data_IF_235633830421
#
_entry.id   IF_235633830421
#
_cell.length_a   1.000
_cell.length_b   1.000
_cell.length_c   1.000
_cell.angle_alpha   90.00
_cell.angle_beta   90.00
_cell.angle_gamma   90.00
#
_symmetry.space_group_name_H-M   'P 1'
#
loop_
_entity.id
_entity.type
_entity.pdbx_description
1 polymer ?
#
# COMPACT_ATOMS: atom_id res chain seq x y z
N UNK A 1 0.98 5.69 -54.97
CA UNK A 1 1.27 4.31 -54.17
C UNK A 1 2.83 5.20 -53.90
N UNK A 2 3.25 5.75 -53.03
CA UNK A 2 3.60 5.51 -51.65
C UNK A 2 5.00 4.67 -51.79
N UNK A 3 5.53 5.83 -50.85
CA UNK A 3 6.58 5.26 -49.81
C UNK A 3 8.09 5.19 -50.41
N UNK A 4 8.81 5.68 -49.57
CA UNK A 4 10.67 5.27 -49.20
C UNK A 4 11.63 5.93 -50.33
N UNK A 5 12.25 6.94 -49.98
CA UNK A 5 13.43 7.20 -49.61
C UNK A 5 13.46 9.09 -49.55
N UNK A 6 14.44 9.23 -49.03
CA UNK A 6 15.29 10.39 -47.94
C UNK A 6 14.44 10.75 -46.71
N UNK A 7 15.31 9.96 -46.10
CA UNK A 7 15.63 10.57 -44.45
C UNK A 7 16.71 10.00 -43.99
N UNK A 8 17.76 10.33 -44.89
CA UNK A 8 19.73 10.09 -44.50
C UNK A 8 20.01 11.27 -45.20
N UNK A 9 20.33 12.45 -44.83
CA UNK A 9 21.07 13.14 -45.46
C UNK A 9 20.55 14.73 -45.00
N UNK A 10 20.82 14.85 -43.42
CA UNK A 10 21.43 16.09 -42.95
C UNK A 10 22.26 16.15 -41.47
N UNK A 11 23.30 15.10 -41.28
CA UNK A 11 23.46 15.16 -40.57
C UNK A 11 25.29 16.01 -41.14
N UNK A 12 25.42 16.75 -40.63
CA UNK A 12 27.02 17.83 -40.83
C UNK A 12 26.51 18.93 -41.30
N UNK A 13 25.76 19.99 -40.24
CA UNK A 13 26.31 21.40 -40.22
C UNK A 13 25.61 21.71 -38.92
N UNK A 14 26.45 21.65 -37.61
CA UNK A 14 26.34 22.58 -36.56
C UNK A 14 27.43 22.03 -35.60
N UNK A 15 28.74 22.36 -36.08
CA UNK A 15 29.71 22.38 -35.82
C UNK A 15 29.80 24.18 -35.26
N UNK A 16 30.78 24.46 -34.05
CA UNK A 16 31.07 25.97 -33.66
C UNK A 16 29.89 27.17 -33.69
N UNK A 17 29.33 26.55 -32.33
CA UNK A 17 29.23 27.71 -31.42
C UNK A 17 29.68 27.69 -30.11
N UNK A 18 30.55 28.42 -29.60
CA UNK A 18 30.94 28.00 -28.26
C UNK A 18 29.81 28.57 -27.22
N UNK A 19 29.32 27.64 -26.47
CA UNK A 19 28.61 28.42 -25.12
C UNK A 19 29.46 27.29 -23.91
N UNK A 20 30.06 27.78 -23.57
CA UNK A 20 30.33 27.54 -21.77
C UNK A 20 29.41 26.61 -21.31
N UNK A 21 29.62 25.41 -21.29
CA UNK A 21 28.76 24.67 -20.12
C UNK A 21 29.09 25.31 -18.59
N UNK A 22 27.82 25.31 -18.24
CA UNK A 22 27.95 25.39 -16.26
C UNK A 22 28.63 24.18 -15.57
N UNK A 23 29.49 24.05 -14.85
CA UNK A 23 29.73 22.51 -14.19
C UNK A 23 28.81 21.76 -13.91
N UNK A 24 28.59 20.90 -13.87
CA UNK A 24 27.77 19.02 -13.57
C UNK A 24 27.76 19.83 -12.26
N UNK A 25 26.32 20.10 -12.06
CA UNK A 25 26.09 20.11 -10.48
C UNK A 25 25.97 18.35 -10.26
N UNK A 26 26.54 17.83 -8.93
CA UNK A 26 26.43 16.88 -8.52
C UNK A 26 24.70 16.52 -8.49
N UNK A 27 24.97 15.79 -8.56
CA UNK A 27 23.36 14.92 -8.31
C UNK A 27 23.01 14.20 -7.12
N UNK A 28 22.30 15.23 -5.86
CA UNK A 28 22.03 14.98 -4.71
C UNK A 28 21.37 13.45 -5.03
N UNK A 29 21.42 11.99 -4.39
CA UNK A 29 20.50 11.40 -3.67
C UNK A 29 19.46 11.85 -3.60
N UNK A 30 18.31 11.02 -4.03
CA UNK A 30 16.78 11.11 -3.55
C UNK A 30 17.15 11.30 -1.70
N UNK A 31 16.41 12.52 -1.40
CA UNK A 31 15.96 13.15 -0.09
C UNK A 31 15.02 12.67 0.54
N UNK A 32 15.07 11.09 0.54
CA UNK A 32 14.62 10.29 1.62
C UNK A 32 15.57 10.03 3.19
N UNK A 33 15.76 10.77 3.93
CA UNK A 33 16.21 10.93 5.41
C UNK A 33 16.84 12.36 5.78
N UNK A 34 15.78 12.94 6.90
CA UNK A 34 16.32 13.74 7.65
C UNK A 34 15.47 14.85 7.55
N UNK A 35 14.21 15.24 8.11
CA UNK A 35 13.68 16.23 8.59
C UNK A 35 13.55 16.52 10.36
N UNK A 36 14.37 17.03 10.79
CA UNK A 36 14.34 17.38 11.99
C UNK A 36 13.48 18.72 11.91
N UNK A 37 12.37 19.06 12.42
CA UNK A 37 11.16 20.16 12.16
C UNK A 37 12.56 21.47 13.05
N UNK A 38 12.93 22.46 11.99
CA UNK A 38 12.94 23.86 12.57
C UNK A 38 11.90 25.19 12.46
N UNK A 39 12.14 25.32 13.77
CA UNK A 39 10.54 26.63 13.90
C UNK A 39 10.91 27.72 12.76
N UNK A 40 9.84 27.82 12.68
CA UNK A 40 9.74 29.38 11.88
C UNK A 40 9.13 30.20 13.34
N UNK A 41 9.80 31.36 13.54
CA UNK A 41 9.68 32.28 14.86
C UNK A 41 8.58 33.34 14.36
N UNK A 42 7.41 33.39 15.35
CA UNK A 42 6.92 34.57 15.01
C UNK A 42 7.08 35.13 16.32
N UNK A 43 7.47 36.29 16.58
CA UNK A 43 7.45 37.25 17.69
C UNK A 43 6.48 37.83 18.09
N UNK A 44 5.92 37.42 18.89
CA UNK A 44 4.62 38.34 19.83
C UNK A 44 5.44 39.11 21.43
N UNK A 45 5.85 40.03 21.42
CA UNK A 45 6.76 40.73 22.80
C UNK A 45 5.15 41.59 23.63
N UNK A 46 5.70 40.75 25.08
CA UNK A 46 4.81 42.00 26.19
C UNK A 46 5.51 41.47 27.28
N UNK A 47 6.11 41.92 27.91
CA UNK A 47 6.90 42.21 29.03
C UNK A 47 5.32 41.80 29.95
N UNK A 48 5.78 41.23 31.26
CA UNK A 48 6.99 41.64 32.61
C UNK A 48 7.06 40.44 33.73
N UNK A 49 8.04 40.53 34.28
CA UNK A 49 7.97 40.04 35.90
C UNK A 49 8.32 38.44 35.82
N UNK A 50 9.50 38.49 36.41
CA UNK A 50 9.84 37.48 37.17
C UNK A 50 9.31 36.28 38.14
N UNK A 51 9.94 35.13 37.50
CA UNK A 51 10.14 33.53 38.00
C UNK A 51 10.81 32.99 37.44
N UNK A 52 11.93 32.51 37.90
CA UNK A 52 12.75 31.44 37.45
C UNK A 52 12.17 29.97 37.01
N UNK A 53 11.66 29.80 36.21
CA UNK A 53 11.21 28.67 35.92
C UNK A 53 11.03 28.75 34.14
N UNK A 54 12.22 27.94 33.81
CA UNK A 54 12.36 27.16 32.32
C UNK A 54 10.83 26.95 32.03
N UNK A 55 10.03 27.46 31.39
CA UNK A 55 8.33 26.64 30.88
C UNK A 55 9.53 25.69 29.62
N UNK A 56 9.55 24.43 30.35
CA UNK A 56 9.23 23.28 28.89
C UNK A 56 8.12 23.60 28.40
N UNK A 57 7.53 24.22 27.67
CA UNK A 57 6.44 24.38 26.70
C UNK A 57 6.60 22.98 25.55
N UNK A 58 6.07 21.93 26.72
CA UNK A 58 5.66 21.29 24.99
C UNK A 58 5.15 21.54 23.97
N UNK A 59 5.68 21.98 22.92
CA UNK A 59 5.29 22.12 21.67
C UNK A 59 3.71 21.09 21.26
N UNK A 60 2.82 21.37 21.63
CA UNK A 60 1.75 21.15 21.20
C UNK A 60 1.60 21.06 19.53
N UNK A 61 2.66 19.88 18.81
CA UNK A 61 2.70 19.74 17.47
C UNK A 61 1.73 19.24 17.22
N UNK A 62 0.88 20.56 16.35
CA UNK A 62 -0.36 19.79 15.36
C UNK A 62 -0.03 18.71 14.73
N UNK A 63 -0.56 17.51 15.08
CA UNK A 63 -0.60 16.26 14.02
C UNK A 63 -0.90 16.30 12.73
N UNK A 64 0.21 15.99 11.44
CA UNK A 64 0.17 15.93 10.52
C UNK A 64 -1.39 15.85 9.65
N UNK A 65 -1.90 16.19 8.87
CA UNK A 65 -3.71 15.87 8.48
C UNK A 65 -3.26 15.08 7.16
N UNK A 66 -3.79 13.88 6.98
CA UNK A 66 -3.96 13.06 5.77
C UNK A 66 -5.20 12.84 5.46
N UNK A 67 -5.37 13.83 4.38
CA UNK A 67 -6.77 13.60 3.62
C UNK A 67 -6.47 12.70 2.36
N UNK A 68 -7.54 11.18 2.71
CA UNK A 68 -7.53 10.42 1.88
C UNK A 68 -8.75 10.51 0.82
N UNK A 69 -8.25 9.93 -0.60
CA UNK A 69 -8.83 10.13 -1.96
C UNK A 69 -9.86 8.30 -1.80
N UNK A 70 -10.48 8.45 -2.54
CA UNK A 70 -10.81 7.46 -2.76
C UNK A 70 -10.60 5.83 -3.15
N UNK A 71 -9.61 6.52 -4.53
CA UNK A 71 -8.52 5.60 -5.11
C UNK A 71 -7.68 5.02 -4.51
N UNK A 72 -6.87 5.57 -2.95
CA UNK A 72 -6.19 5.33 -1.85
C UNK A 72 -7.19 3.59 -1.16
N UNK A 73 -8.67 4.36 -1.14
CA UNK A 73 -9.37 3.46 0.05
C UNK A 73 -9.68 1.37 -0.84
N UNK A 74 -9.77 1.97 -1.98
CA UNK A 74 -9.74 1.06 -3.13
C UNK A 74 -8.55 -0.04 -3.60
N UNK A 75 -7.33 0.86 -3.67
CA UNK A 75 -6.26 0.16 -3.72
C UNK A 75 -6.06 -0.50 -2.21
N UNK A 76 -6.33 -0.22 -1.30
CA UNK A 76 -5.77 -0.52 0.20
C UNK A 76 -6.44 -0.27 0.99
N UNK A 77 -7.89 -1.18 1.52
CA UNK A 77 -8.89 -0.63 2.80
C UNK A 77 -8.45 -0.87 3.71
N UNK A 78 -7.38 -0.56 4.11
CA UNK A 78 -7.18 -0.58 5.23
C UNK A 78 -5.47 0.56 5.70
N UNK A 79 -5.77 1.26 4.32
CA UNK A 79 -5.00 2.37 4.37
C UNK A 79 -5.18 3.32 5.19
N UNK A 80 -6.36 3.82 5.90
CA UNK A 80 -6.72 4.87 7.15
C UNK A 80 -5.26 4.28 8.32
N UNK A 81 -5.14 3.07 8.86
CA UNK A 81 -4.23 2.43 9.40
C UNK A 81 -2.83 2.81 9.86
N UNK A 82 -2.52 3.07 8.29
CA UNK A 82 -1.23 3.21 7.90
C UNK A 82 -0.05 4.96 8.51
N UNK A 83 -0.89 5.84 9.23
CA UNK A 83 -0.32 7.14 9.03
C UNK A 83 -0.60 7.13 11.05
N UNK A 84 0.17 6.18 11.60
CA UNK A 84 0.83 6.22 13.04
C UNK A 84 0.67 8.01 13.39
N UNK A 85 0.30 8.44 14.54
CA UNK A 85 0.37 9.68 15.46
C UNK A 85 -0.28 11.25 14.38
N UNK A 86 -0.80 10.35 13.39
CA UNK A 86 -1.40 11.52 12.26
C UNK A 86 -2.71 11.45 12.85
N UNK A 87 -3.74 13.11 11.74
CA UNK A 87 -4.70 13.07 11.67
C UNK A 87 -5.53 12.56 10.23
N UNK A 88 -6.12 11.12 10.32
CA UNK A 88 -6.74 10.93 8.80
C UNK A 88 -8.17 11.52 9.22
N UNK A 89 -8.06 12.24 7.49
CA UNK A 89 -9.53 13.11 7.29
C UNK A 89 -10.13 12.23 6.16
N UNK A 90 -11.29 11.79 6.03
CA UNK A 90 -11.83 11.41 5.07
C UNK A 90 -12.88 12.51 4.61
N UNK A 91 -12.90 13.32 3.45
CA UNK A 91 -14.06 13.64 3.07
C UNK A 91 -15.04 13.28 3.23
N UNK A 92 -16.33 13.81 3.13
CA UNK A 92 -17.65 12.92 2.82
C UNK A 92 -18.19 12.68 1.23
N UNK A 93 -17.48 12.98 0.38
CA UNK A 93 -17.66 12.76 -0.95
C UNK A 93 -16.86 11.23 -1.45
N UNK A 94 -15.50 10.72 -0.59
CA UNK A 94 -15.34 9.92 -0.83
C UNK A 94 -15.73 8.61 -0.28
N UNK A 95 -17.06 9.04 0.89
CA UNK A 95 -18.19 7.76 1.48
C UNK A 95 -18.98 7.89 0.54
N UNK A 96 -19.40 8.79 -0.14
CA UNK A 96 -20.36 8.84 -1.29
C UNK A 96 -19.91 8.04 -2.13
N UNK A 97 -19.02 8.32 -2.75
CA UNK A 97 -18.11 7.16 -3.76
C UNK A 97 -17.88 5.80 -3.22
N UNK A 98 -17.95 5.77 -2.64
CA UNK A 98 -17.41 3.99 -2.00
C UNK A 98 -18.55 3.56 -1.80
N UNK A 99 -20.29 4.56 -1.67
CA UNK A 99 -21.18 3.65 -1.36
C UNK A 99 -21.61 3.48 -2.89
N UNK A 100 -21.26 3.95 -4.03
CA UNK A 100 -21.48 3.99 -5.37
C UNK A 100 -21.19 2.46 -5.68
N UNK A 101 -19.97 2.67 -5.55
CA UNK A 101 -19.50 1.13 -5.98
C UNK A 101 -19.66 0.15 -5.07
N UNK A 102 -20.22 -0.02 -4.18
CA UNK A 102 -20.60 -1.40 -3.50
C UNK A 102 -21.33 -2.54 -4.14
N UNK A 103 -22.12 -2.16 -5.24
CA UNK A 103 -23.08 -3.32 -5.86
C UNK A 103 -21.79 -3.89 -7.04
N UNK A 104 -20.78 -3.50 -7.29
CA UNK A 104 -19.85 -4.07 -8.38
C UNK A 104 -19.24 -5.19 -7.69
N UNK A 105 -19.13 -6.34 -8.70
CA UNK A 105 -18.88 -7.49 -8.30
C UNK A 105 -17.72 -8.25 -8.56
N UNK A 106 -17.03 -7.00 -8.96
CA UNK A 106 -15.15 -6.89 -8.76
C UNK A 106 -14.50 -7.15 -7.07
N UNK A 107 -12.92 -6.65 -7.61
CA UNK A 107 -12.16 -6.27 -6.50
C UNK A 107 -12.61 -4.99 -6.17
N UNK A 108 -12.84 -4.20 -6.80
CA UNK A 108 -13.04 -2.77 -6.50
C UNK A 108 -14.52 -2.92 -5.37
N UNK A 109 -15.39 -3.33 -6.06
CA UNK A 109 -16.32 -3.74 -5.50
C UNK A 109 -16.46 -4.40 -3.89
N UNK A 110 -15.46 -5.15 -3.87
CA UNK A 110 -14.99 -6.20 -2.46
C UNK A 110 -14.20 -5.03 -1.59
N UNK A 111 -12.85 -4.23 -2.56
CA UNK A 111 -12.62 -3.28 -1.38
C UNK A 111 -13.53 -2.09 -1.61
N UNK A 112 -14.29 -1.66 -1.67
CA UNK A 112 -15.37 -0.39 -1.41
C UNK A 112 -15.85 -1.07 -0.25
N UNK A 113 -16.75 -2.18 0.40
CA UNK A 113 -17.09 -2.65 1.18
C UNK A 113 -16.49 -3.01 2.28
N UNK A 114 -15.28 -3.46 2.33
CA UNK A 114 -14.35 -3.71 2.99
C UNK A 114 -14.07 -2.25 3.54
N UNK A 115 -13.61 -1.51 3.10
CA UNK A 115 -13.20 0.13 3.73
C UNK A 115 -14.47 0.96 4.42
N UNK A 116 -15.72 0.76 3.60
CA UNK A 116 -16.98 0.87 4.16
C UNK A 116 -16.92 0.28 5.58
N UNK A 117 -17.16 -1.26 5.83
CA UNK A 117 -17.23 -1.93 7.14
C UNK A 117 -15.91 -1.28 8.24
N UNK A 118 -15.07 -0.87 7.48
CA UNK A 118 -14.02 -0.76 9.07
C UNK A 118 -15.02 0.61 9.25
N UNK A 119 -14.87 1.94 8.22
CA UNK A 119 -15.46 3.11 8.86
C UNK A 119 -16.42 2.53 9.27
N UNK A 120 -17.54 2.45 9.18
CA UNK A 120 -18.66 1.66 10.20
C UNK A 120 -18.38 0.59 11.54
N UNK A 121 -17.66 0.09 11.44
CA UNK A 121 -17.09 -0.42 12.65
C UNK A 121 -16.40 0.93 13.45
N UNK A 122 -15.83 1.77 13.57
CA UNK A 122 -14.84 2.97 14.10
C UNK A 122 -16.54 3.76 14.28
N UNK A 123 -17.21 3.92 13.65
CA UNK A 123 -18.31 4.67 13.98
C UNK A 123 -18.96 4.50 15.26
N UNK A 124 -19.17 3.32 15.03
CA UNK A 124 -19.98 2.12 16.24
C UNK A 124 -19.21 2.25 17.63
N UNK A 125 -17.94 2.21 17.70
CA UNK A 125 -16.74 2.21 18.55
C UNK A 125 -16.71 3.43 19.18
N UNK A 126 -17.11 4.72 18.10
CA UNK A 126 -16.91 5.59 18.43
C UNK A 126 -18.23 6.68 18.98
N UNK A 127 -19.09 5.58 19.38
CA UNK A 127 -20.78 6.40 19.53
C UNK A 127 -21.65 6.72 19.38
N UNK A 128 -21.46 6.24 17.60
CA UNK A 128 -22.23 6.86 16.29
C UNK A 128 -21.69 7.70 15.33
N UNK A 129 -21.05 8.62 15.46
CA UNK A 129 -20.56 9.85 14.82
C UNK A 129 -18.99 9.71 14.67
N UNK A 130 -18.42 9.90 13.28
CA UNK A 130 -17.13 10.30 13.14
C UNK A 130 -16.65 11.67 12.98
N UNK A 131 -17.95 12.84 12.95
CA UNK A 131 -17.76 14.18 13.33
C UNK A 131 -16.19 14.58 13.85
N UNK A 132 -15.83 14.01 14.70
CA UNK A 132 -14.86 14.43 15.54
C UNK A 132 -13.53 13.01 15.28
N UNK A 133 -12.35 13.77 15.43
CA UNK A 133 -10.98 12.82 16.08
C UNK A 133 -11.21 11.57 16.31
N UNK A 134 -11.42 10.50 16.07
CA UNK A 134 -11.54 9.22 16.76
C UNK A 134 -10.24 8.32 16.50
N UNK A 135 -9.71 7.81 17.81
CA UNK A 135 -9.03 7.01 17.82
C UNK A 135 -9.00 5.46 16.56
N UNK A 136 -8.20 5.01 15.83
CA UNK A 136 -7.97 4.08 14.79
C UNK A 136 -7.88 2.77 15.71
N UNK A 137 -7.24 2.71 16.85
CA UNK A 137 -7.20 1.81 17.86
C UNK A 137 -6.51 2.24 19.25
N UNK A 138 -6.31 1.50 20.42
CA UNK A 138 -6.40 1.76 21.44
C UNK A 138 -5.17 2.53 21.64
N UNK A 139 -3.71 2.11 21.06
CA UNK A 139 -2.29 2.40 20.91
C UNK A 139 -2.82 3.79 21.32
N UNK A 140 -1.83 4.27 22.40
CA UNK A 140 -1.20 5.59 21.87
C UNK A 140 -0.25 6.32 20.88
N UNK A 141 0.16 5.78 19.90
CA UNK A 141 0.62 6.67 18.84
C UNK A 141 -0.54 6.27 17.64
N UNK A 142 -1.51 5.39 17.85
CA UNK A 142 -2.49 5.41 17.00
C UNK A 142 -2.81 6.83 16.42
N UNK A 143 -3.01 6.86 14.72
CA UNK A 143 -4.12 7.87 14.25
C UNK A 143 -5.15 7.87 14.52
N UNK A 144 -5.89 9.17 14.43
CA UNK A 144 -7.03 9.53 14.50
C UNK A 144 -7.83 9.47 12.97
N UNK A 145 -9.11 8.88 13.01
CA UNK A 145 -9.72 9.15 11.80
C UNK A 145 -11.15 10.48 12.13
N UNK A 146 -10.98 11.05 11.27
CA UNK A 146 -12.71 11.87 11.29
C UNK A 146 -13.03 12.25 9.80
N UNK A 147 -14.74 12.02 9.25
CA UNK A 147 -15.16 12.54 8.23
C UNK A 147 -15.60 13.87 8.04
N UNK A 148 -15.03 14.49 7.43
CA UNK A 148 -14.97 15.78 6.68
C UNK A 148 -16.10 16.31 6.21
N UNK A 149 -17.16 17.11 6.58
CA UNK A 149 -18.44 17.17 5.82
C UNK A 149 -18.39 18.75 5.63
N UNK A 150 -17.80 19.96 6.09
CA UNK A 150 -17.77 20.89 5.75
C UNK A 150 -16.69 21.75 5.58
N UNK A 151 -16.09 20.98 5.11
CA UNK A 151 -14.51 21.53 4.49
C UNK A 151 -14.48 22.19 2.97
N UNK A 152 -15.70 21.48 2.35
CA UNK A 152 -15.94 22.42 0.90
C UNK A 152 -16.09 23.53 0.97
N UNK A 153 -14.67 24.67 1.00
CA UNK A 153 -14.96 25.88 0.69
C UNK A 153 -15.76 26.46 -0.41
N UNK A 154 -16.95 26.26 -0.81
CA UNK A 154 -17.28 26.28 -2.16
C UNK A 154 -16.62 28.13 -2.81
N UNK A 155 -16.73 28.81 -1.76
CA UNK A 155 -16.20 30.44 -2.08
C UNK A 155 -14.38 30.10 -2.65
N UNK A 156 -13.61 29.52 -2.14
CA UNK A 156 -12.54 29.61 -2.48
C UNK A 156 -11.84 28.09 -3.72
N UNK A 157 -12.89 27.65 -3.48
CA UNK A 157 -13.12 26.45 -4.81
C UNK A 157 -13.76 27.50 -5.87
N UNK A 158 -14.11 28.34 -5.91
CA UNK A 158 -14.41 29.72 -7.19
C UNK A 158 -13.38 30.64 -7.13
N UNK A 159 -12.82 30.72 -6.17
CA UNK A 159 -11.85 31.53 -6.44
C UNK A 159 -10.46 31.49 -7.40
N UNK A 160 -10.61 29.73 -7.12
CA UNK A 160 -9.20 29.19 -7.75
C UNK A 160 -9.80 28.58 -9.18
N UNK A 161 -11.09 28.91 -9.38
CA UNK A 161 -12.25 28.66 -11.14
C UNK A 161 -12.50 26.61 -10.76
N UNK A 162 -12.54 26.61 -9.67
CA UNK A 162 -12.98 25.23 -9.35
C UNK A 162 -14.82 24.80 -9.13
N UNK A 163 -14.93 23.81 -9.64
CA UNK A 163 -16.57 23.95 -9.66
C UNK A 163 -16.72 22.64 -8.66
N UNK A 164 -17.59 23.04 -7.12
CA UNK A 164 -17.93 22.38 -6.46
C UNK A 164 -18.83 21.20 -6.27
N UNK A 165 -19.24 20.63 -7.57
CA UNK A 165 -20.22 19.68 -8.04
C UNK A 165 -19.33 18.35 -8.23
N UNK A 166 -18.13 18.92 -8.66
CA UNK A 166 -17.29 18.11 -8.78
C UNK A 166 -16.58 17.02 -7.98
N UNK A 167 -16.42 15.88 -7.76
CA UNK A 167 -16.30 15.40 -6.87
C UNK A 167 -14.60 15.33 -6.48
N UNK A 168 -13.89 15.24 -7.48
CA UNK A 168 -12.35 15.47 -7.02
C UNK A 168 -12.43 17.01 -6.34
N UNK A 169 -12.99 18.22 -6.81
CA UNK A 169 -12.71 19.61 -6.24
C UNK A 169 -13.49 19.56 -5.03
N UNK A 170 -14.33 18.81 -4.35
CA UNK A 170 -14.95 18.77 -3.36
C UNK A 170 -13.88 17.75 -2.11
N UNK A 171 -13.14 17.03 -2.83
CA UNK A 171 -11.93 16.40 -2.25
C UNK A 171 -10.57 17.63 -2.44
N UNK A 172 -10.52 18.19 -3.02
CA UNK A 172 -9.11 19.17 -3.00
C UNK A 172 -10.08 20.20 -1.85
N UNK A 173 -10.51 20.42 -2.20
CA UNK A 173 -11.46 21.10 -1.24
C UNK A 173 -11.68 21.42 0.15
N UNK A 174 -11.88 19.95 0.83
CA UNK A 174 -11.64 19.36 2.18
C UNK A 174 -10.04 19.39 2.71
N UNK A 175 -9.57 19.12 1.73
CA UNK A 175 -7.95 19.25 1.61
C UNK A 175 -7.16 20.54 2.18
N UNK A 176 -7.48 21.42 1.34
CA UNK A 176 -7.57 23.24 1.57
C UNK A 176 -8.22 23.46 3.26
N UNK A 177 -9.22 23.28 3.06
CA UNK A 177 -9.78 23.64 4.44
C UNK A 177 -8.50 22.71 5.80
N UNK A 178 -8.43 21.40 5.51
CA UNK A 178 -8.11 21.35 6.75
C UNK A 178 -6.67 21.83 7.01
N UNK A 179 -5.58 22.25 5.65
CA UNK A 179 -4.70 22.74 5.67
C UNK A 179 -4.55 24.42 6.17
N UNK A 180 -5.56 24.55 6.63
CA UNK A 180 -5.46 25.90 8.05
C UNK A 180 -5.76 25.88 9.18
N UNK A 181 -6.21 24.39 9.39
CA UNK A 181 -5.88 23.93 10.72
C UNK A 181 -4.45 23.75 10.97
N UNK A 182 -3.96 22.76 10.50
CA UNK A 182 -2.55 22.59 10.33
C UNK A 182 -1.64 21.96 9.07
N UNK A 183 -0.83 21.16 8.51
CA UNK A 183 0.14 20.65 7.85
C UNK A 183 -0.35 19.49 7.34
N UNK A 184 -1.02 19.55 5.96
CA UNK A 184 -2.09 18.59 5.31
C UNK A 184 -1.33 18.11 4.10
N UNK A 185 -1.59 16.99 3.77
CA UNK A 185 -1.16 16.13 3.17
C UNK A 185 -1.96 15.18 2.10
N UNK A 186 -2.56 15.65 1.09
CA UNK A 186 -3.84 15.01 0.34
C UNK A 186 -2.79 13.70 -0.11
N UNK A 187 -3.32 12.48 -0.09
CA UNK A 187 -2.77 10.87 -0.64
C UNK A 187 -3.71 10.35 -1.75
N UNK A 188 -3.37 10.30 -2.73
CA UNK A 188 -4.53 9.90 -4.19
C UNK A 188 -3.56 9.37 -4.98
N UNK A 189 -4.08 8.27 -5.53
CA UNK A 189 -3.35 7.01 -6.57
C UNK A 189 -4.00 7.68 -8.25
N UNK A 190 -4.70 8.62 -8.49
CA UNK A 190 -4.79 9.61 -9.14
C UNK A 190 -3.98 10.44 -9.45
N UNK A 191 -3.04 10.49 -10.37
CA UNK A 191 -1.86 11.49 -10.70
C UNK A 191 -2.69 13.01 -11.36
N UNK A 192 -3.69 12.97 -11.58
CA UNK A 192 -4.41 14.04 -12.24
C UNK A 192 -4.82 15.09 -11.23
N UNK A 193 -5.72 14.13 -9.70
CA UNK A 193 -6.33 15.15 -8.42
C UNK A 193 -5.07 15.61 -7.89
N UNK A 194 -3.38 14.60 -7.64
CA UNK A 194 -2.27 15.48 -7.21
C UNK A 194 -1.82 16.30 -7.82
N UNK A 195 -1.98 16.67 -9.31
CA UNK A 195 -1.68 17.37 -9.98
C UNK A 195 -2.37 18.52 -9.40
N UNK A 196 -3.70 18.47 -9.63
CA UNK A 196 -4.47 20.25 -9.20
C UNK A 196 -4.24 20.48 -7.77
N UNK A 197 -4.21 19.34 -6.90
CA UNK A 197 -3.74 19.55 -5.79
C UNK A 197 -2.55 20.20 -5.03
N UNK A 198 -1.48 19.91 -6.05
CA UNK A 198 -0.12 20.59 -5.97
C UNK A 198 -0.07 22.12 -6.68
N UNK A 199 -0.89 22.20 -7.73
CA UNK A 199 -0.97 23.68 -8.63
C UNK A 199 -1.49 24.67 -7.33
N UNK A 200 -2.42 23.88 -6.38
CA UNK A 200 -3.45 24.81 -5.47
C UNK A 200 -2.27 25.03 -4.20
N UNK A 201 -1.07 24.33 -4.10
CA UNK A 201 -0.61 24.60 -2.81
C UNK A 201 -0.22 23.56 -1.65
N UNK A 202 -1.26 22.54 -2.09
CA UNK A 202 -1.43 21.16 -1.14
C UNK A 202 0.47 20.46 -1.70
N UNK A 203 0.67 19.80 -0.36
CA UNK A 203 1.10 18.76 -0.74
C UNK A 203 0.25 17.38 -1.31
N UNK A 204 0.49 17.05 -2.53
CA UNK A 204 0.00 15.74 -2.71
C UNK A 204 1.02 14.46 -2.89
N UNK A 205 0.90 13.61 -2.62
CA UNK A 205 1.13 12.59 -2.58
C UNK A 205 0.89 11.08 -3.07
N UNK A 206 1.62 9.88 -3.72
CA UNK A 206 0.76 9.07 -3.74
C UNK A 206 0.71 7.80 -2.34
N UNK A 207 0.20 7.15 -2.75
CA UNK A 207 -0.10 5.99 -1.53
C UNK A 207 0.70 4.73 -1.85
N UNK A 208 1.73 4.61 -1.25
CA UNK A 208 2.81 3.82 -1.09
C UNK A 208 2.10 2.67 0.40
N UNK A 209 1.68 1.56 -0.41
CA UNK A 209 1.21 0.38 0.87
C UNK A 209 2.85 -0.05 1.69
N UNK A 210 1.98 1.04 2.99
CA UNK A 210 3.45 0.14 3.82
C UNK A 210 2.82 -1.27 3.95
N UNK A 211 4.21 -1.74 3.45
CA UNK A 211 4.08 -3.55 3.52
C UNK A 211 4.21 -3.78 4.79
N UNK A 212 2.45 -4.04 5.04
CA UNK A 212 2.07 -5.02 5.65
C UNK A 212 2.56 -5.75 5.88
N UNK A 213 3.98 -6.47 6.74
CA UNK A 213 4.18 -7.47 6.53
C UNK A 213 4.13 -7.89 6.13
N UNK A 214 4.42 -9.00 5.00
CA UNK A 214 4.22 -10.25 4.30
C UNK A 214 4.06 -11.18 4.73
N UNK A 215 5.33 -11.46 6.08
CA UNK A 215 4.94 -12.55 7.15
C UNK A 215 3.53 -12.88 7.63
N UNK A 216 2.55 -11.92 7.64
CA UNK A 216 1.09 -12.30 8.11
C UNK A 216 0.35 -13.34 7.22
N UNK A 217 0.59 -13.55 6.01
CA UNK A 217 0.31 -14.16 4.66
C UNK A 217 1.05 -15.48 4.68
N UNK A 218 0.50 -16.14 5.68
CA UNK A 218 0.86 -17.71 5.01
C UNK A 218 0.86 -18.25 3.74
N UNK A 219 2.11 -17.92 3.06
CA UNK A 219 2.08 -18.23 1.83
C UNK A 219 2.51 -19.85 1.86
N UNK A 220 1.36 -20.46 1.22
CA UNK A 220 1.16 -22.04 1.30
C UNK A 220 1.54 -22.88 0.98
N UNK A 221 3.76 -22.50 1.00
CA UNK A 221 4.03 -23.38 0.72
C UNK A 221 5.27 -22.27 1.41
N UNK A 222 6.57 -23.47 2.15
CA UNK A 222 7.86 -22.89 2.57
C UNK A 222 9.09 -23.81 2.03
N UNK A 223 10.09 -23.29 1.86
CA UNK A 223 11.62 -23.64 1.81
C UNK A 223 12.22 -24.51 3.22
N UNK A 224 12.12 -25.17 3.21
CA UNK A 224 13.01 -26.29 4.23
C UNK A 224 14.39 -26.72 4.35
N UNK A 225 15.57 -26.47 4.70
CA UNK A 225 16.52 -27.43 5.05
C UNK A 225 16.40 -28.38 5.30
N UNK A 226 16.89 -29.21 4.91
CA UNK A 226 16.79 -30.85 5.64
C UNK A 226 18.35 -31.93 5.52
N UNK A 227 18.08 -32.96 6.13
CA UNK A 227 19.60 -34.05 5.70
C UNK A 227 19.44 -34.25 4.68
N UNK A 228 20.73 -35.13 3.97
CA UNK A 228 20.74 -35.67 2.84
C UNK A 228 19.79 -36.93 2.86
N UNK A 229 19.53 -37.46 3.93
CA UNK A 229 18.67 -38.71 4.06
C UNK A 229 17.16 -38.39 3.69
N UNK A 230 16.66 -37.28 4.50
CA UNK A 230 14.69 -36.64 4.20
C UNK A 230 14.99 -36.66 2.36
N UNK A 231 15.73 -35.68 1.83
CA UNK A 231 15.67 -35.75 0.08
C UNK A 231 16.05 -37.22 -0.20
N UNK A 232 16.76 -37.80 0.04
CA UNK A 232 17.02 -39.50 -0.75
C UNK A 232 15.95 -39.79 -0.51
N UNK A 233 15.29 -40.06 1.02
CA UNK A 233 13.69 -40.88 1.31
C UNK A 233 13.18 -40.50 0.22
N UNK A 234 12.97 -38.97 0.38
CA UNK A 234 11.77 -38.21 -1.06
C UNK A 234 11.88 -39.14 -2.34
N UNK A 235 12.58 -39.17 -2.67
CA UNK A 235 13.28 -39.78 -4.22
C UNK A 235 12.69 -41.42 -4.10
N UNK A 236 13.39 -41.53 -3.24
CA UNK A 236 13.53 -43.56 -2.89
C UNK A 236 12.25 -43.80 -2.51
N UNK A 237 11.66 -43.61 -1.53
CA UNK A 237 10.26 -44.10 -0.75
C UNK A 237 9.15 -43.58 -1.20
N UNK A 238 9.31 -42.16 -1.38
CA UNK A 238 8.09 -41.26 -2.22
C UNK A 238 8.17 -40.20 -1.23
N UNK A 239 8.06 -40.48 0.23
CA UNK A 239 7.48 -39.95 1.17
C UNK A 239 8.93 -39.68 2.49
N UNK A 240 8.94 -38.57 3.10
CA UNK A 240 9.32 -38.49 4.77
C UNK A 240 8.54 -38.65 5.66
N UNK A 241 8.40 -38.78 6.74
CA UNK A 241 7.99 -38.13 8.06
C UNK A 241 8.27 -36.81 8.06
N UNK A 242 7.10 -35.52 8.73
CA UNK A 242 7.37 -34.34 8.38
C UNK A 242 8.17 -34.19 9.89
N UNK A 243 8.22 -35.01 10.96
CA UNK A 243 9.44 -34.28 12.21
C UNK A 243 10.57 -35.46 11.89
N UNK A 244 10.98 -35.81 10.61
CA UNK A 244 12.06 -35.67 10.44
C UNK A 244 13.07 -34.38 9.72
N UNK A 245 12.36 -33.53 9.18
CA UNK A 245 12.23 -32.22 8.46
C UNK A 245 12.12 -30.91 9.46
N UNK A 246 13.13 -30.35 9.95
CA UNK A 246 13.44 -29.33 10.84
C UNK A 246 12.22 -28.19 10.40
N UNK A 247 11.28 -27.54 11.21
CA UNK A 247 10.69 -26.50 10.68
C UNK A 247 9.10 -27.18 9.76
N UNK A 248 8.95 -28.43 10.26
CA UNK A 248 7.38 -28.54 9.30
C UNK A 248 6.57 -28.32 10.79
N UNK A 249 6.75 -28.37 12.06
CA UNK A 249 6.11 -27.83 13.33
C UNK A 249 4.96 -27.40 13.17
N UNK A 250 5.05 -26.09 12.25
CA UNK A 250 4.71 -25.03 11.98
C UNK A 250 3.55 -25.24 10.81
N UNK A 251 3.42 -26.43 9.97
CA UNK A 251 2.56 -26.71 8.74
C UNK A 251 1.76 -27.34 8.94
N UNK A 252 0.36 -27.10 8.26
CA UNK A 252 -1.03 -27.53 8.09
C UNK A 252 -0.72 -28.93 7.29
N UNK A 253 -1.74 -29.66 6.91
CA UNK A 253 -2.10 -30.44 5.80
C UNK A 253 -2.77 -29.35 4.46
N UNK A 254 -1.88 -29.96 3.13
CA UNK A 254 -1.59 -29.13 1.87
C UNK A 254 -1.14 -27.89 1.81
N UNK A 255 0.04 -27.62 2.92
CA UNK A 255 1.09 -26.98 2.77
C UNK A 255 2.09 -27.65 2.18
N UNK A 256 2.88 -26.60 0.80
CA UNK A 256 3.95 -27.48 0.52
C UNK A 256 5.31 -27.37 0.89
N UNK A 257 6.63 -27.46 0.66
CA UNK A 257 7.50 -27.66 0.87
C UNK A 257 8.61 -27.80 -0.24
N UNK A 258 9.57 -27.23 -0.50
CA UNK A 258 10.81 -27.25 -0.91
C UNK A 258 12.09 -27.75 -0.50
N UNK A 259 11.87 -29.00 0.02
CA UNK A 259 12.86 -29.73 1.00
C UNK A 259 14.39 -29.39 0.32
N UNK A 260 15.50 -28.82 0.55
CA UNK A 260 16.79 -28.63 0.20
C UNK A 260 17.70 -29.56 1.21
N UNK A 261 18.63 -30.05 0.44
CA UNK A 261 20.26 -30.26 1.00
C UNK A 261 21.10 -29.31 0.08
N UNK A 262 21.37 -28.47 0.35
CA UNK A 262 22.60 -27.89 -0.59
C UNK A 262 22.39 -27.46 -2.32
N UNK A 263 22.62 -28.32 -3.01
CA UNK A 263 22.23 -28.23 -4.16
C UNK A 263 20.85 -28.86 -5.01
N UNK A 264 20.86 -30.07 -4.23
CA UNK A 264 19.42 -31.06 -4.23
C UNK A 264 18.33 -30.72 -3.47
N UNK A 265 17.43 -30.50 -4.34
CA UNK A 265 15.62 -30.37 -3.76
C UNK A 265 14.65 -30.96 -4.16
N UNK A 266 13.64 -31.29 -3.35
CA UNK A 266 12.51 -31.87 -3.89
C UNK A 266 11.08 -31.01 -3.53
N UNK A 267 10.49 -31.02 -4.35
CA UNK A 267 8.93 -30.59 -4.24
C UNK A 267 7.92 -31.73 -3.29
N UNK A 268 7.76 -31.31 -2.06
CA UNK A 268 6.77 -32.02 -1.62
C UNK A 268 5.23 -31.39 -1.07
N UNK A 269 4.38 -32.22 -0.70
CA UNK A 269 3.23 -31.75 0.22
C UNK A 269 2.75 -32.28 1.10
N UNK A 270 2.72 -31.61 2.16
CA UNK A 270 2.49 -31.99 3.79
C UNK A 270 0.88 -32.49 3.96
N UNK A 271 0.56 -34.04 4.04
CA UNK A 271 -0.37 -34.50 4.35
C UNK A 271 -0.46 -35.42 5.15
N UNK A 272 -1.11 -35.58 6.65
CA UNK A 272 -1.13 -36.44 7.59
C UNK A 272 -0.09 -36.76 8.13
N UNK A 273 1.13 -35.62 8.11
CA UNK A 273 2.35 -35.80 9.35
C UNK A 273 3.33 -36.35 7.98
N UNK A 274 3.14 -36.39 6.63
CA UNK A 274 4.16 -37.07 5.98
C UNK A 274 4.55 -35.90 4.68
N UNK A 275 5.70 -35.78 4.22
CA UNK A 275 5.88 -34.81 3.12
C UNK A 275 6.23 -35.98 2.35
N UNK A 276 4.96 -35.88 1.29
CA UNK A 276 5.10 -37.05 -0.04
C UNK A 276 5.51 -36.21 -0.98
N UNK A 277 6.50 -36.84 -2.33
CA UNK A 277 7.19 -35.91 -2.76
C UNK A 277 6.02 -36.13 -4.13
N UNK A 278 5.70 -34.80 -4.91
CA UNK A 278 5.22 -34.52 -5.82
C UNK A 278 5.59 -35.38 -7.24
N UNK A 279 4.57 -35.65 -8.13
CA UNK A 279 4.72 -36.32 -9.21
C UNK A 279 5.76 -35.39 -10.28
N UNK A 280 6.60 -36.59 -11.08
CA UNK A 280 7.76 -35.86 -11.99
C UNK A 280 6.68 -35.40 -13.19
N UNK A 281 5.47 -36.34 -13.02
CA UNK A 281 4.36 -35.35 -14.32
C UNK A 281 3.91 -34.40 -13.46
N UNK A 282 4.17 -32.84 -14.24
CA UNK A 282 3.82 -31.72 -13.55
C UNK A 282 2.18 -32.00 -14.22
N UNK A 283 1.23 -31.61 -13.19
CA UNK A 283 -0.60 -31.82 -13.98
C UNK A 283 -0.70 -30.63 -14.65
N UNK A 284 -1.59 -31.27 -16.50
CA UNK A 284 -1.94 -30.15 -16.97
C UNK A 284 -3.28 -30.10 -17.23
N UNK A 285 -3.86 -28.91 -17.19
CA UNK A 285 -5.57 -28.94 -17.50
C UNK A 285 -5.56 -27.99 -18.69
N UNK A 286 -6.70 -28.77 -19.72
CA UNK A 286 -6.53 -28.29 -20.89
C UNK A 286 -5.52 -27.05 -21.69
N UNK A 287 -4.38 -28.10 -21.76
CA UNK A 287 -3.35 -27.34 -22.25
C UNK A 287 -2.56 -26.15 -21.63
N UNK A 288 -2.46 -25.93 -20.39
CA UNK A 288 -1.95 -24.93 -18.77
C UNK A 288 -1.30 -25.66 -18.09
N UNK A 289 0.08 -25.06 -18.56
CA UNK A 289 1.07 -26.20 -17.74
C UNK A 289 1.57 -24.70 -16.42
N UNK A 290 2.11 -24.85 -15.39
CA UNK A 290 2.99 -24.54 -14.61
C UNK A 290 4.28 -24.28 -15.36
N UNK A 291 4.55 -22.91 -14.90
CA UNK A 291 5.65 -21.98 -15.54
C UNK A 291 6.87 -22.11 -14.60
N UNK A 292 6.47 -21.81 -13.40
CA UNK A 292 6.89 -22.21 -11.90
C UNK A 292 7.13 -23.25 -11.05
N UNK A 293 7.27 -23.43 -9.61
CA UNK A 293 6.86 -23.99 -8.40
C UNK A 293 5.69 -23.57 -8.24
N UNK A 294 5.04 -22.23 -7.96
CA UNK A 294 3.96 -22.04 -7.37
C UNK A 294 2.47 -21.95 -7.91
N UNK A 295 2.61 -21.66 -9.35
CA UNK A 295 1.71 -22.14 -10.53
C UNK A 295 1.36 -23.62 -10.49
N UNK A 296 2.76 -24.16 -10.51
CA UNK A 296 2.42 -25.82 -10.09
C UNK A 296 1.81 -26.57 -8.70
N UNK A 297 1.93 -25.47 -8.01
CA UNK A 297 1.60 -25.99 -6.63
C UNK A 297 0.23 -25.58 -6.32
N UNK A 298 -0.09 -24.78 -7.47
CA UNK A 298 -1.99 -24.34 -7.70
C UNK A 298 -2.33 -25.23 -8.35
N UNK A 299 -1.82 -25.63 -9.67
CA UNK A 299 -2.27 -26.97 -10.16
C UNK A 299 -2.52 -28.13 -9.50
N UNK A 300 -1.75 -28.46 -8.55
CA UNK A 300 -1.66 -29.81 -8.14
C UNK A 300 -2.95 -30.09 -6.90
N UNK A 301 -3.41 -28.40 -6.69
CA UNK A 301 -4.40 -28.33 -5.34
C UNK A 301 -5.44 -28.58 -6.58
N UNK A 302 -5.64 -27.56 -7.52
CA UNK A 302 -7.09 -27.04 -7.90
C UNK A 302 -7.02 -28.53 -9.05
N UNK A 303 -6.60 -29.86 -9.12
CA UNK A 303 -6.61 -31.12 -9.80
C UNK A 303 -7.00 -31.82 -8.48
N UNK A 304 -6.80 -32.00 -7.42
CA UNK A 304 -6.90 -32.62 -5.95
C UNK A 304 -8.34 -32.63 -5.89
N UNK A 305 -9.41 -34.13 -6.53
CA UNK A 305 -10.80 -33.86 -6.31
C UNK A 305 -11.07 -34.01 -4.76
N UNK A 306 -9.87 -34.16 -3.95
CA UNK A 306 -10.34 -34.21 -2.58
C UNK A 306 -10.10 -33.17 -1.54
N UNK A 307 -9.77 -31.87 -2.48
CA UNK A 307 -9.81 -30.35 -2.16
C UNK A 307 -11.50 -29.67 -2.49
N UNK A 308 -11.84 -29.42 -1.30
CA UNK A 308 -13.46 -28.51 -1.57
C UNK A 308 -13.48 -27.22 -1.57
N UNK A 309 -12.34 -26.98 -1.36
CA UNK A 309 -12.51 -25.53 -1.43
C UNK A 309 -10.97 -24.67 -1.78
N UNK A 310 -10.61 -23.92 -3.01
CA UNK A 310 -9.13 -23.43 -2.77
C UNK A 310 -9.29 -22.10 -3.17
N UNK A 311 -8.42 -21.30 -2.28
CA UNK A 311 -8.48 -19.91 -2.51
C UNK A 311 -6.67 -19.58 -2.89
N UNK A 312 -6.81 -18.84 -4.22
CA UNK A 312 -5.76 -18.88 -4.99
C UNK A 312 -5.56 -17.38 -5.15
N UNK A 313 -4.08 -16.87 -4.66
CA UNK A 313 -4.30 -15.16 -4.40
C UNK A 313 -2.48 -14.99 -5.00
N UNK A 314 -2.37 -13.86 -6.11
CA UNK A 314 -0.70 -13.77 -6.90
C UNK A 314 -1.11 -12.90 -7.99
N UNK A 315 -0.39 -12.08 -8.47
CA UNK A 315 -0.66 -11.60 -9.53
C UNK A 315 -0.47 -12.46 -11.32
N UNK A 316 -1.59 -12.22 -11.93
CA UNK A 316 -1.41 -13.43 -13.32
C UNK A 316 0.01 -13.02 -14.01
#
# INVERSE_FOLDING_TARGET
MRRFKNIFAIAKKFTEKSHKNPPLREMQPPCLNLLPAKPVRRLISTDDSASHRRPTAALSLVPQRIVLDTSVLIADPMSMHAFAGCAVVIPLTVVEELDGLKTRMDDVGRAARTALRNIEELRRRAGGSLAEPTPLSDDPESATLHIEVNGVQHDRLAEHGLDAVVPDNRIIGAAIGQSLIGPTCLVSNDAALRIKAAHLGLTADEHHPVARTIAERMMGWVTLEADAEAVDSLYQAGYVEADRVPGCEHLYNNNFVVVRNGSQSALARLHDGRLTLLDSNVPEAWGLRARNKEQRFALELLLDPDIAVIALDGRA
#
